data_IF_001153029400
#
_entry.id   IF_001153029400
#
_cell.length_a   1.000
_cell.length_b   1.000
_cell.length_c   1.000
_cell.angle_alpha   90.00
_cell.angle_beta   90.00
_cell.angle_gamma   90.00
#
_symmetry.space_group_name_H-M   'P 1'
#
loop_
_entity.id
_entity.type
_entity.pdbx_description
1 polymer ?
#
# COMPACT_ATOMS: atom_id res chain seq x y z
N UNK A 1 -3.17 4.88 -19.31
CA UNK A 1 -4.17 4.41 -18.24
C UNK A 1 -4.10 4.08 -16.98
N UNK A 2 -4.81 4.56 -16.12
CA UNK A 2 -4.23 5.11 -14.21
C UNK A 2 -4.20 3.40 -13.88
N UNK A 3 -3.02 3.78 -13.57
CA UNK A 3 -2.59 2.08 -12.72
C UNK A 3 -2.83 2.28 -11.18
N UNK A 4 -3.79 1.85 -10.43
CA UNK A 4 -4.11 2.43 -8.79
C UNK A 4 -3.21 1.09 -8.07
N UNK A 5 -2.70 1.21 -7.16
CA UNK A 5 -2.48 0.30 -6.29
C UNK A 5 -3.14 0.27 -4.58
N UNK A 6 -3.13 -1.41 -4.51
CA UNK A 6 -4.27 -1.50 -3.57
C UNK A 6 -3.56 -1.69 -2.30
N UNK A 7 -3.33 -1.61 -1.39
CA UNK A 7 -2.39 -2.44 -0.17
C UNK A 7 -3.36 -2.84 0.83
N UNK A 8 -3.02 -3.02 2.04
CA UNK A 8 -4.14 -3.43 3.25
C UNK A 8 -3.62 -4.15 4.39
N UNK A 9 -3.89 -3.94 5.71
CA UNK A 9 -3.56 -4.66 6.75
C UNK A 9 -1.84 -4.40 6.95
N UNK A 10 -1.53 -3.04 6.42
CA UNK A 10 -0.19 -3.01 7.38
C UNK A 10 -0.08 -2.78 8.59
N UNK A 11 -0.66 -2.56 9.64
CA UNK A 11 -0.62 -2.80 11.34
C UNK A 11 0.68 -1.80 11.40
N UNK A 12 1.04 -0.69 10.69
CA UNK A 12 2.17 0.14 10.80
C UNK A 12 3.27 -0.39 10.57
N UNK A 13 3.49 -1.23 9.99
CA UNK A 13 4.67 -2.05 9.12
C UNK A 13 4.39 -1.96 7.79
N UNK A 14 5.16 -1.36 6.57
CA UNK A 14 5.33 -1.56 5.51
C UNK A 14 6.16 -2.21 5.18
N UNK A 15 6.68 -3.37 4.62
CA UNK A 15 8.04 -3.84 4.18
C UNK A 15 8.32 -3.57 2.76
N UNK A 16 9.66 -3.51 2.48
CA UNK A 16 9.99 -2.88 1.41
C UNK A 16 9.43 -3.20 0.34
N UNK A 17 9.28 -4.62 0.14
CA UNK A 17 8.98 -5.87 -1.26
C UNK A 17 6.95 -4.86 -1.52
N UNK A 18 6.70 -4.08 -0.12
CA UNK A 18 5.47 -3.64 -0.74
C UNK A 18 5.68 -2.44 -1.14
N UNK A 19 6.66 -1.60 -0.88
CA UNK A 19 7.09 -0.34 -1.76
C UNK A 19 7.58 -0.26 -3.02
N UNK A 20 8.26 -1.35 -3.39
CA UNK A 20 8.67 -1.69 -4.61
C UNK A 20 7.69 -2.73 -5.62
N UNK A 21 6.60 -2.82 -5.41
CA UNK A 21 5.14 -3.20 -4.97
C UNK A 21 4.59 -2.53 -6.31
N UNK A 22 4.47 -1.42 -5.42
CA UNK A 22 3.65 -0.03 -5.80
C UNK A 22 4.40 1.09 -6.42
N UNK A 23 5.50 0.86 -6.65
CA UNK A 23 5.96 2.14 -7.39
C UNK A 23 4.94 1.90 -8.90
N UNK A 24 5.15 3.20 -9.75
CA UNK A 24 4.85 3.45 -10.82
C UNK A 24 3.13 3.06 -10.52
N UNK A 25 2.64 3.07 -9.27
CA UNK A 25 1.14 3.34 -9.62
C UNK A 25 0.66 4.98 -9.39
N UNK A 26 -0.43 5.49 -10.20
CA UNK A 26 -0.55 6.61 -10.29
C UNK A 26 -0.99 7.29 -9.30
N UNK A 27 -1.96 6.16 -8.59
CA UNK A 27 -2.59 6.38 -7.02
C UNK A 27 -2.66 5.15 -6.21
N UNK A 28 -2.57 4.86 -4.79
CA UNK A 28 -2.83 3.92 -4.22
C UNK A 28 -3.33 4.61 -3.10
N UNK A 29 -4.27 3.32 -2.82
CA UNK A 29 -5.45 3.12 -1.50
C UNK A 29 -4.80 2.20 -0.79
N UNK A 30 -5.49 2.56 0.74
CA UNK A 30 -4.99 1.51 1.60
C UNK A 30 -6.33 0.94 2.25
N UNK A 31 -7.01 -0.15 2.54
CA UNK A 31 -7.87 -0.92 2.62
C UNK A 31 -8.26 -0.84 4.38
N UNK A 32 -7.63 -0.66 5.21
CA UNK A 32 -7.90 -0.42 6.62
C UNK A 32 -6.49 -0.92 7.25
N UNK A 33 -7.31 -0.80 8.43
CA UNK A 33 -5.71 -1.68 9.53
C UNK A 33 -4.23 -1.07 8.79
N UNK A 34 -4.62 0.52 9.24
CA UNK A 34 -3.08 1.15 9.20
C UNK A 34 -3.01 1.28 11.03
N UNK A 35 -1.97 1.19 11.08
CA UNK A 35 -1.05 1.36 12.53
C UNK A 35 -1.15 0.47 13.44
N UNK A 36 -1.23 1.03 15.01
CA UNK A 36 -1.52 0.01 15.72
C UNK A 36 -3.06 0.08 16.52
N UNK A 37 -3.38 -1.10 17.11
CA UNK A 37 -4.47 -1.34 17.62
C UNK A 37 -4.79 -0.06 18.42
#
# INVERSE_FOLDING_TARGET
MTRIGLISDTHGLLRPEALAFLQGCDHIVHGGDIGAP
#
